data_IF_958609333311
#
_entry.id   IF_958609333311
#
_cell.length_a   1.000
_cell.length_b   1.000
_cell.length_c   1.000
_cell.angle_alpha   90.00
_cell.angle_beta   90.00
_cell.angle_gamma   90.00
#
_symmetry.space_group_name_H-M   'P 1'
#
loop_
_entity.id
_entity.type
_entity.pdbx_description
1 polymer ?
#
# COMPACT_ATOMS: atom_id res chain seq x y z
N UNK A 1 -48.22 10.73 12.07
CA UNK A 1 -48.09 9.61 13.05
C UNK A 1 -47.01 8.42 12.79
N UNK A 2 -46.15 9.33 13.55
CA UNK A 2 -44.94 8.17 13.33
C UNK A 2 -44.81 6.85 14.53
N UNK A 3 -44.48 6.02 13.77
CA UNK A 3 -45.19 4.63 14.08
C UNK A 3 -43.67 4.36 14.54
N UNK A 4 -44.23 3.90 16.24
CA UNK A 4 -43.39 3.90 16.97
C UNK A 4 -42.17 2.40 16.88
N UNK A 5 -42.69 1.93 15.78
CA UNK A 5 -41.74 0.20 15.27
C UNK A 5 -40.53 0.86 14.35
N UNK A 6 -40.87 1.40 13.70
CA UNK A 6 -39.75 2.41 12.69
C UNK A 6 -39.22 2.70 13.60
N UNK A 7 -37.95 1.71 13.82
CA UNK A 7 -36.47 2.02 14.00
C UNK A 7 -36.03 3.25 13.46
N UNK A 8 -35.30 4.04 14.13
CA UNK A 8 -34.45 5.41 13.33
C UNK A 8 -33.07 4.63 12.23
N UNK A 9 -32.68 5.52 11.28
CA UNK A 9 -31.51 5.35 10.66
C UNK A 9 -30.24 5.00 11.76
N UNK A 10 -30.26 5.77 12.75
CA UNK A 10 -28.98 5.19 13.49
C UNK A 10 -29.29 3.88 14.05
N UNK A 11 -30.99 3.74 14.57
CA UNK A 11 -30.91 2.26 15.67
C UNK A 11 -30.82 0.86 14.51
N UNK A 12 -31.20 1.90 13.18
CA UNK A 12 -30.76 0.19 12.20
C UNK A 12 -29.38 0.44 11.81
N UNK A 13 -28.47 1.07 11.39
CA UNK A 13 -27.06 1.21 11.88
C UNK A 13 -26.08 0.42 12.73
N UNK A 14 -26.23 0.76 13.80
CA UNK A 14 -26.16 0.30 15.38
C UNK A 14 -26.63 -1.23 15.58
N UNK A 15 -27.21 -1.68 14.82
CA UNK A 15 -26.98 -3.43 14.57
C UNK A 15 -26.85 -3.80 13.93
N UNK A 16 -26.73 -2.79 12.86
CA UNK A 16 -26.15 -3.68 11.34
C UNK A 16 -24.56 -3.89 11.49
N UNK A 17 -24.18 -2.79 12.55
CA UNK A 17 -22.91 -2.59 12.83
C UNK A 17 -22.67 -3.48 13.88
N UNK A 18 -23.65 -4.22 14.85
CA UNK A 18 -23.23 -5.47 15.54
C UNK A 18 -23.09 -6.63 14.82
N UNK A 19 -24.19 -6.78 14.20
CA UNK A 19 -24.35 -8.23 13.23
C UNK A 19 -23.66 -7.93 11.92
N UNK A 20 -22.66 -7.50 11.59
CA UNK A 20 -22.20 -7.52 10.85
C UNK A 20 -20.46 -7.85 11.70
N UNK A 21 -20.30 -7.04 12.70
CA UNK A 21 -18.84 -8.04 13.68
C UNK A 21 -19.07 -8.94 14.09
N UNK A 22 -20.32 -9.73 13.95
CA UNK A 22 -20.39 -10.79 14.41
C UNK A 22 -20.46 -11.96 13.15
N UNK A 23 -20.19 -11.49 12.26
CA UNK A 23 -20.39 -12.28 11.15
C UNK A 23 -22.16 -12.57 10.06
N UNK A 24 -22.90 -12.06 10.85
CA UNK A 24 -24.36 -12.23 10.45
C UNK A 24 -24.48 -11.29 9.18
N UNK A 25 -24.01 -11.28 8.09
CA UNK A 25 -23.79 -10.67 6.94
C UNK A 25 -25.02 -10.56 6.63
N UNK A 26 -26.10 -11.37 6.38
CA UNK A 26 -27.55 -11.31 6.22
C UNK A 26 -28.06 -10.49 6.67
N UNK A 27 -28.18 -10.50 8.04
CA UNK A 27 -28.94 -9.46 9.30
C UNK A 27 -28.54 -8.45 9.19
N UNK A 28 -27.26 -8.08 9.18
CA UNK A 28 -26.66 -6.59 8.70
C UNK A 28 -27.20 -6.00 7.28
N UNK A 29 -27.04 -6.56 6.40
CA UNK A 29 -27.69 -6.30 5.30
C UNK A 29 -28.90 -6.04 5.37
N UNK A 30 -30.06 -6.53 5.77
CA UNK A 30 -31.29 -6.23 5.86
C UNK A 30 -31.66 -5.01 7.00
N UNK A 31 -31.00 -4.95 7.60
CA UNK A 31 -30.69 -3.08 8.75
C UNK A 31 -30.38 -2.27 8.29
N UNK A 32 -29.06 -2.48 6.82
CA UNK A 32 -28.81 -1.83 6.12
C UNK A 32 -30.06 -1.05 5.12
N UNK A 33 -30.79 -1.93 4.23
CA UNK A 33 -32.23 -1.78 4.02
C UNK A 33 -32.81 -1.77 4.79
N UNK A 34 -33.33 -1.22 5.94
CA UNK A 34 -33.97 -0.74 6.81
C UNK A 34 -33.94 0.60 6.67
N UNK A 35 -32.68 1.28 6.99
CA UNK A 35 -32.06 2.07 7.14
C UNK A 35 -32.08 2.90 5.72
N UNK A 36 -31.38 2.38 4.38
CA UNK A 36 -31.95 2.98 3.53
C UNK A 36 -33.43 3.58 3.09
N UNK A 37 -33.68 2.40 3.65
CA UNK A 37 -35.78 2.73 3.06
C UNK A 37 -36.25 4.17 4.15
N UNK A 38 -35.70 4.67 5.05
CA UNK A 38 -35.62 5.59 5.72
C UNK A 38 -35.00 7.12 5.08
N UNK A 39 -33.87 6.95 5.16
CA UNK A 39 -33.07 7.95 4.12
C UNK A 39 -31.61 6.89 3.22
N UNK A 40 -32.44 7.06 1.91
CA UNK A 40 -31.80 6.36 0.58
C UNK A 40 -29.96 6.78 0.60
N UNK A 41 -29.92 8.27 0.75
CA UNK A 41 -29.06 9.21 0.66
C UNK A 41 -27.96 9.35 1.94
N UNK A 42 -28.49 8.61 2.96
CA UNK A 42 -27.55 8.43 4.39
C UNK A 42 -25.89 7.96 4.01
N UNK A 43 -24.83 8.50 3.92
CA UNK A 43 -23.90 7.93 3.71
C UNK A 43 -23.44 7.13 4.53
N UNK A 44 -23.52 6.68 6.21
CA UNK A 44 -23.33 5.66 6.80
C UNK A 44 -24.33 4.39 6.79
N UNK A 45 -25.19 4.37 6.53
CA UNK A 45 -25.95 3.37 5.62
C UNK A 45 -25.63 2.84 3.93
N UNK A 46 -25.61 3.44 2.73
CA UNK A 46 -24.62 3.50 2.02
C UNK A 46 -23.39 2.80 2.12
N UNK A 47 -22.64 3.03 3.17
CA UNK A 47 -21.31 2.35 3.24
C UNK A 47 -21.46 0.72 4.01
N UNK A 48 -22.35 1.31 4.85
CA UNK A 48 -22.66 -0.53 5.75
C UNK A 48 -23.50 -1.10 4.37
N UNK A 49 -23.91 -1.49 3.65
CA UNK A 49 -24.09 -2.05 2.45
C UNK A 49 -23.43 -2.49 1.34
N UNK A 50 -22.49 -1.40 1.50
CA UNK A 50 -21.16 -1.60 0.66
C UNK A 50 -20.31 -2.80 1.26
N UNK A 51 -20.55 -2.74 2.62
CA UNK A 51 -19.58 -3.40 3.42
C UNK A 51 -20.32 -4.89 3.38
N UNK A 52 -21.41 -4.71 3.59
CA UNK A 52 -22.01 -6.34 3.30
C UNK A 52 -22.46 -6.68 2.02
N UNK A 53 -22.33 -5.92 0.91
CA UNK A 53 -21.87 -6.31 -0.63
C UNK A 53 -20.73 -7.07 -0.66
N UNK A 54 -19.41 -6.34 -0.09
CA UNK A 54 -18.26 -6.75 -0.45
C UNK A 54 -18.13 -7.97 0.51
N UNK A 55 -18.49 -8.30 1.36
CA UNK A 55 -18.90 -9.68 2.10
C UNK A 55 -19.39 -10.70 1.42
N UNK A 56 -20.34 -10.02 0.61
CA UNK A 56 -20.95 -11.44 0.42
C UNK A 56 -19.96 -12.07 -1.61
N UNK A 57 -19.18 -11.06 -1.57
CA UNK A 57 -18.00 -10.91 -3.12
C UNK A 57 -18.81 -10.65 -4.05
N UNK A 58 -20.03 -9.45 -3.89
CA UNK A 58 -20.56 -8.50 -5.03
C UNK A 58 -19.82 -7.19 -4.99
N UNK A 59 -18.29 -7.49 -5.79
CA UNK A 59 -17.90 -6.04 -5.80
C UNK A 59 -18.46 -5.15 -7.01
N UNK A 60 -18.87 -5.23 -7.13
CA UNK A 60 -19.77 -4.17 -8.47
C UNK A 60 -20.96 -3.61 -7.68
N UNK A 61 -21.99 -4.42 -7.01
CA UNK A 61 -22.40 -3.93 -5.84
C UNK A 61 -21.94 -2.97 -4.85
N UNK A 62 -20.97 -3.64 -3.91
CA UNK A 62 -20.51 -2.64 -3.26
C UNK A 62 -19.70 -1.42 -4.04
N UNK A 63 -19.29 -1.20 -5.09
CA UNK A 63 -18.58 0.53 -5.57
C UNK A 63 -20.16 0.91 -5.71
N UNK A 64 -20.61 0.11 -6.22
CA UNK A 64 -22.35 1.35 -6.02
C UNK A 64 -22.27 2.15 -4.43
N UNK A 65 -23.14 0.95 -3.88
CA UNK A 65 -22.98 1.72 -2.76
C UNK A 65 -22.27 2.84 -2.22
N UNK A 66 -20.34 1.99 -1.83
CA UNK A 66 -19.41 3.31 -1.35
C UNK A 66 -19.29 4.69 -2.52
N UNK A 67 -19.66 3.95 -3.72
CA UNK A 67 -19.68 5.22 -4.63
C UNK A 67 -20.94 6.33 -4.13
N UNK A 68 -22.15 5.52 -3.68
CA UNK A 68 -23.08 6.70 -2.84
C UNK A 68 -22.56 7.43 -1.70
N UNK A 69 -22.25 6.49 -0.55
CA UNK A 69 -21.64 6.67 0.33
C UNK A 69 -20.66 8.26 0.19
N UNK A 70 -20.23 8.33 -0.55
CA UNK A 70 -18.70 9.21 -1.43
C UNK A 70 -18.80 10.22 -1.68
N UNK A 71 -19.94 10.26 -2.95
CA UNK A 71 -20.94 11.33 -3.29
C UNK A 71 -21.89 12.41 -2.46
N UNK A 72 -21.86 11.59 -1.18
CA UNK A 72 -22.63 12.64 0.30
C UNK A 72 -21.45 13.04 1.04
N UNK A 73 -20.06 11.95 1.29
CA UNK A 73 -18.89 12.15 2.63
C UNK A 73 -18.09 11.86 1.64
N UNK A 74 -17.42 12.73 0.69
CA UNK A 74 -16.42 12.62 0.00
C UNK A 74 -15.01 11.42 1.05
N UNK A 75 -14.57 11.92 2.51
CA UNK A 75 -14.17 11.45 3.17
C UNK A 75 -14.64 10.39 3.83
N UNK A 76 -15.47 9.83 4.03
CA UNK A 76 -16.18 8.42 4.93
C UNK A 76 -14.74 7.19 4.52
N UNK A 77 -14.41 7.30 5.85
CA UNK A 77 -13.17 5.75 5.75
C UNK A 77 -13.55 4.22 5.28
N UNK A 78 -14.94 4.57 5.89
CA UNK A 78 -15.56 2.74 5.50
C UNK A 78 -15.55 2.47 4.10
N UNK A 79 -16.06 3.82 3.48
CA UNK A 79 -16.72 3.75 2.33
C UNK A 79 -15.70 3.97 1.45
N UNK A 80 -14.56 4.28 1.91
CA UNK A 80 -13.17 4.37 1.09
C UNK A 80 -12.56 3.50 0.82
N UNK A 81 -12.21 2.21 2.49
CA UNK A 81 -11.75 1.04 2.42
C UNK A 81 -12.78 0.23 1.43
N UNK A 82 -13.85 0.08 1.56
CA UNK A 82 -14.91 -0.88 1.09
C UNK A 82 -14.66 -0.17 -0.54
N UNK A 83 -14.81 0.59 -1.10
CA UNK A 83 -14.14 0.67 -2.52
C UNK A 83 -12.90 0.39 -3.02
N UNK A 84 -11.96 0.50 -2.14
CA UNK A 84 -10.52 -0.08 -2.41
C UNK A 84 -10.66 -1.53 -2.84
N UNK A 85 -11.08 -1.94 -1.91
CA UNK A 85 -11.20 -4.09 -1.99
C UNK A 85 -12.17 -4.06 -2.91
N UNK A 86 -13.10 -3.76 -2.75
CA UNK A 86 -14.33 -3.90 -4.07
C UNK A 86 -13.70 -3.63 -5.53
N UNK A 87 -12.84 -3.00 -5.58
CA UNK A 87 -11.82 -2.54 -6.98
C UNK A 87 -11.02 -3.55 -6.51
N UNK A 88 -10.16 -3.74 -6.00
CA UNK A 88 -9.19 -5.06 -5.98
C UNK A 88 -10.06 -6.42 -6.36
N UNK A 89 -11.38 -7.12 -5.70
CA UNK A 89 -11.86 -7.76 -6.15
C UNK A 89 -12.51 -7.85 -7.44
N UNK A 90 -12.83 -7.13 -8.14
CA UNK A 90 -13.24 -6.57 -9.61
C UNK A 90 -11.88 -6.91 -10.77
N UNK A 91 -10.66 -6.67 -10.12
CA UNK A 91 -9.54 -7.11 -10.84
C UNK A 91 -9.02 -5.83 -11.50
N UNK A 92 -9.49 -4.08 -10.86
CA UNK A 92 -9.19 -2.95 -11.06
C UNK A 92 -8.13 -2.46 -10.84
N UNK A 93 -7.00 -3.16 -10.89
CA UNK A 93 -5.83 -2.85 -10.17
C UNK A 93 -5.67 -1.55 -9.62
N UNK A 94 -5.36 -0.93 -10.98
CA UNK A 94 -4.92 0.55 -10.84
C UNK A 94 -5.69 1.73 -10.33
N UNK A 95 -6.96 1.34 -10.36
CA UNK A 95 -7.97 2.00 -9.79
C UNK A 95 -8.48 1.46 -8.14
N UNK A 96 -7.72 0.53 -7.90
CA UNK A 96 -7.44 0.16 -6.21
C UNK A 96 -6.54 0.65 -5.57
N UNK A 97 -5.48 0.80 -6.62
CA UNK A 97 -4.04 1.75 -6.09
C UNK A 97 -4.54 2.93 -5.53
N UNK A 98 -5.12 3.61 -6.58
CA UNK A 98 -5.38 5.06 -6.10
C UNK A 98 -6.61 5.01 -5.04
N UNK A 99 -7.63 4.29 -4.83
CA UNK A 99 -7.93 4.27 -4.14
C UNK A 99 -7.39 4.05 -2.60
N UNK A 100 -6.36 2.98 -2.63
CA UNK A 100 -5.53 2.76 -1.67
C UNK A 100 -4.81 4.03 -1.24
N UNK A 101 -4.14 4.41 -2.34
CA UNK A 101 -3.17 6.00 -1.40
C UNK A 101 -4.15 7.06 -1.01
N UNK A 102 -5.53 7.03 -1.60
CA UNK A 102 -6.59 7.83 -1.50
C UNK A 102 -6.46 7.99 0.47
N UNK A 103 -6.33 6.79 1.27
CA UNK A 103 -6.43 6.52 2.52
C UNK A 103 -5.07 7.26 2.99
N UNK A 104 -4.08 7.22 2.27
CA UNK A 104 -2.72 7.76 2.57
C UNK A 104 -2.72 9.29 2.56
N UNK A 105 -3.23 9.71 1.42
CA UNK A 105 -4.23 11.40 1.82
C UNK A 105 -5.01 11.45 2.67
N UNK A 106 -6.12 10.80 3.49
CA UNK A 106 -6.60 11.05 4.29
C UNK A 106 -5.73 11.52 5.66
N UNK A 107 -5.06 10.47 6.11
CA UNK A 107 -4.01 10.19 7.15
C UNK A 107 -2.89 9.07 7.07
N UNK A 108 -1.83 10.08 6.60
CA UNK A 108 -0.79 9.45 6.79
C UNK A 108 0.12 8.70 7.81
N UNK A 109 -0.43 8.98 8.66
CA UNK A 109 -0.10 8.96 10.42
C UNK A 109 -0.78 7.84 10.79
N UNK A 110 -1.87 7.41 10.57
CA UNK A 110 -2.59 6.22 10.43
C UNK A 110 -2.03 5.35 10.17
N UNK A 111 -1.81 3.87 11.49
CA UNK A 111 -1.02 2.43 11.27
C UNK A 111 -2.65 1.85 10.49
N UNK A 112 -3.94 2.09 10.88
CA UNK A 112 -5.06 1.40 10.68
C UNK A 112 -5.13 1.80 8.80
N UNK A 113 -4.70 2.86 8.20
CA UNK A 113 -4.84 3.25 6.59
C UNK A 113 -3.58 2.93 6.06
N UNK A 114 -2.38 2.41 6.62
CA UNK A 114 -1.02 1.92 6.27
C UNK A 114 -1.37 0.53 6.28
N UNK A 115 -2.29 -0.22 7.22
CA UNK A 115 -2.81 -1.76 7.33
C UNK A 115 -3.70 -1.78 5.85
N UNK A 116 -5.18 -0.93 6.06
CA UNK A 116 -5.44 -0.97 4.54
C UNK A 116 -4.91 -0.79 3.27
N UNK A 117 -4.42 0.18 3.26
CA UNK A 117 -3.56 0.56 1.84
C UNK A 117 -2.46 -0.85 1.73
N UNK A 118 -1.94 -1.47 2.79
CA UNK A 118 -0.90 -2.64 2.55
C UNK A 118 -1.58 -3.75 1.81
N UNK A 119 -2.80 -3.70 2.40
CA UNK A 119 -3.90 -4.99 2.53
C UNK A 119 -4.63 -5.05 0.76
N UNK A 120 -5.09 -3.75 0.53
CA UNK A 120 -5.64 -3.35 -1.10
C UNK A 120 -4.50 -3.72 -2.19
N UNK A 121 -3.34 -3.27 -1.41
CA UNK A 121 -1.91 -3.58 -2.40
C UNK A 121 -1.94 -4.54 -2.89
N UNK A 122 -1.70 -5.27 -1.53
CA UNK A 122 -1.76 -6.72 -1.87
C UNK A 122 -2.59 -7.47 -2.39
N UNK A 123 -3.61 -7.25 -2.53
CA UNK A 123 -4.63 -8.16 -3.69
C UNK A 123 -4.47 -7.37 -4.80
N UNK A 124 -4.53 -5.89 -5.48
CA UNK A 124 -3.99 -5.61 -6.58
C UNK A 124 -2.80 -6.18 -7.24
N UNK A 125 -2.01 -7.12 -6.44
CA UNK A 125 -0.68 -7.36 -6.99
C UNK A 125 0.33 -6.36 -6.54
N UNK A 126 0.75 -5.70 -6.46
CA UNK A 126 1.27 -4.60 -5.70
C UNK A 126 2.07 -4.87 -4.85
N UNK A 127 3.18 -6.14 -4.60
CA UNK A 127 3.99 -6.67 -3.70
C UNK A 127 4.93 -5.38 -2.83
N UNK A 128 5.72 -4.57 -3.56
CA UNK A 128 6.44 -3.86 -2.76
C UNK A 128 5.43 -2.66 -2.11
N UNK A 129 4.85 -1.79 -2.45
CA UNK A 129 4.25 -0.94 -1.72
C UNK A 129 3.38 -1.67 -0.78
N UNK A 130 2.59 -3.21 -1.22
CA UNK A 130 2.03 -3.59 0.40
C UNK A 130 3.16 -4.00 1.24
N UNK A 131 4.43 -4.78 1.22
CA UNK A 131 5.44 -4.69 2.30
C UNK A 131 5.77 -3.35 2.97
N UNK A 132 5.95 -1.92 1.63
CA UNK A 132 6.09 -0.46 2.87
C UNK A 132 5.30 -0.21 3.58
N UNK A 133 4.24 -0.12 3.07
CA UNK A 133 2.91 0.14 4.05
C UNK A 133 3.23 -0.81 5.19
N UNK A 134 3.45 -1.97 5.34
CA UNK A 134 2.91 -2.98 6.46
C UNK A 134 3.80 -2.66 7.42
N UNK A 135 5.28 -2.51 6.71
CA UNK A 135 6.24 -1.91 7.78
C UNK A 135 5.71 -0.51 7.92
N UNK A 136 5.17 0.22 7.29
CA UNK A 136 4.78 1.71 8.17
C UNK A 136 4.14 1.54 9.37
N UNK A 137 2.90 0.61 8.91
CA UNK A 137 2.36 0.34 10.01
C UNK A 137 2.45 -0.19 11.36
N UNK A 138 3.40 -1.24 11.46
CA UNK A 138 4.22 -1.54 12.64
C UNK A 138 5.28 -0.33 12.83
N UNK A 139 5.52 0.29 12.15
CA UNK A 139 6.40 1.65 12.99
C UNK A 139 5.87 2.50 13.71
N UNK A 140 4.45 2.81 12.90
CA UNK A 140 3.41 4.06 13.61
C UNK A 140 2.65 3.15 15.10
N UNK A 141 2.55 1.70 14.92
CA UNK A 141 1.78 1.38 15.90
C UNK A 141 2.42 0.03 16.53
N UNK A 142 3.87 -0.37 16.91
CA UNK A 142 4.63 -1.38 17.52
C UNK A 142 4.24 -2.04 18.22
N UNK A 143 2.85 -1.49 19.30
CA UNK A 143 2.00 -2.21 20.41
C UNK A 143 1.02 -3.09 19.77
N UNK A 144 0.31 -2.92 18.83
CA UNK A 144 -0.57 -3.35 17.98
C UNK A 144 -0.40 -4.58 17.45
N UNK A 145 -0.82 -6.01 17.60
CA UNK A 145 -0.41 -6.99 17.40
C UNK A 145 -0.94 -7.19 16.16
N UNK A 146 -1.90 -6.53 15.64
CA UNK A 146 -2.51 -6.46 13.85
C UNK A 146 -1.81 -5.77 13.40
N UNK A 147 -0.84 -4.87 13.39
CA UNK A 147 0.41 -4.34 12.47
C UNK A 147 0.97 -5.48 12.27
N UNK A 148 1.81 -6.42 13.14
CA UNK A 148 2.25 -7.61 12.94
C UNK A 148 2.19 -8.36 12.16
N UNK A 149 0.72 -9.27 12.06
CA UNK A 149 0.13 -9.89 11.55
C UNK A 149 -0.17 -9.53 10.19
N UNK A 150 -0.09 -8.24 9.75
CA UNK A 150 -0.35 -7.68 8.32
C UNK A 150 0.95 -7.88 7.71
N UNK A 151 1.77 -7.43 8.80
CA UNK A 151 3.64 -7.61 8.09
C UNK A 151 4.14 -8.97 7.90
N UNK A 152 3.48 -10.03 8.59
CA UNK A 152 3.74 -11.52 8.61
C UNK A 152 2.97 -12.36 7.55
N UNK A 153 1.58 -11.68 7.10
CA UNK A 153 1.05 -12.29 6.02
C UNK A 153 1.86 -11.55 4.50
N UNK A 154 2.00 -10.59 4.48
CA UNK A 154 2.60 -10.18 3.34
C UNK A 154 4.34 -10.77 3.07
N UNK A 155 4.79 -10.60 4.51
CA UNK A 155 5.90 -11.12 4.26
C UNK A 155 5.73 -12.64 3.88
N UNK A 156 4.89 -13.94 4.39
CA UNK A 156 4.79 -14.98 3.55
C UNK A 156 4.53 -14.83 2.23
N UNK A 157 3.54 -13.93 1.39
CA UNK A 157 2.99 -14.24 0.03
C UNK A 157 4.45 -13.88 -0.41
N UNK A 158 5.25 -12.98 -0.19
CA UNK A 158 6.67 -12.90 -0.98
C UNK A 158 8.12 -13.92 -0.64
N UNK A 159 7.44 -14.76 0.34
CA UNK A 159 9.09 -15.85 0.65
C UNK A 159 10.06 -15.58 1.94
N UNK A 160 9.05 -14.24 2.33
CA UNK A 160 10.33 -13.90 3.44
C UNK A 160 9.85 -14.47 4.55
N UNK A 161 10.59 -16.36 4.80
CA UNK A 161 9.53 -16.52 6.30
C UNK A 161 10.53 -16.30 6.77
N UNK A 162 11.53 -15.63 7.34
CA UNK A 162 11.99 -14.62 9.04
C UNK A 162 11.52 -13.79 9.02
N UNK A 163 11.26 -13.13 8.22
CA UNK A 163 10.37 -11.74 8.41
C UNK A 163 9.01 -12.21 9.25
N UNK A 164 8.70 -13.26 8.29
CA UNK A 164 7.27 -13.68 8.58
C UNK A 164 7.21 -14.12 9.54
N UNK A 165 8.03 -15.31 10.12
CA UNK A 165 8.26 -15.82 11.24
C UNK A 165 8.31 -14.71 12.71
N UNK A 166 9.37 -13.76 12.17
CA UNK A 166 9.43 -12.86 13.48
C UNK A 166 8.08 -11.73 14.07
N UNK A 167 7.53 -11.75 12.80
CA UNK A 167 6.59 -10.89 12.57
C UNK A 167 5.34 -11.33 13.24
N UNK A 168 5.08 -12.95 13.43
CA UNK A 168 3.85 -13.44 14.31
C UNK A 168 4.16 -13.80 14.90
N UNK A 169 5.88 -13.90 15.67
CA UNK A 169 5.92 -14.17 17.08
C UNK A 169 5.82 -12.90 17.90
N UNK A 170 6.20 -11.52 17.33
CA UNK A 170 5.79 -10.18 18.30
C UNK A 170 4.22 -10.26 18.12
N UNK A 171 3.59 -10.15 17.18
CA UNK A 171 2.45 -10.18 17.50
C UNK A 171 1.85 -11.25 18.49
N UNK A 172 1.87 -12.37 18.48
CA UNK A 172 1.78 -13.62 19.73
C UNK A 172 2.56 -13.25 21.41
N UNK A 173 3.38 -12.08 21.28
CA UNK A 173 4.27 -11.61 22.81
C UNK A 173 3.03 -10.61 22.47
N UNK A 174 2.76 -9.74 21.88
CA UNK A 174 2.06 -9.04 22.39
C UNK A 174 0.49 -9.42 22.90
N UNK A 175 -0.11 -10.18 21.97
CA UNK A 175 -1.73 -10.86 22.63
C UNK A 175 -1.56 -11.47 24.00
N UNK A 176 -0.26 -12.19 24.37
CA UNK A 176 -0.13 -12.71 25.41
C UNK A 176 -0.09 -11.94 26.80
N UNK A 177 0.09 -10.49 26.37
CA UNK A 177 0.55 -9.69 27.55
C UNK A 177 -0.08 -8.51 28.01
N UNK A 178 -1.79 -8.18 27.34
CA UNK A 178 -2.21 -7.52 28.00
C UNK A 178 -3.47 -7.97 28.76
N UNK A 179 -3.57 -6.89 29.88
CA UNK A 179 -4.53 -6.64 30.81
C UNK A 179 -5.41 -5.71 29.87
N UNK A 180 -6.84 -5.92 29.86
CA UNK A 180 -7.54 -4.73 28.74
C UNK A 180 -7.16 -5.03 27.40
N UNK A 181 -7.44 -5.94 26.63
CA UNK A 181 -7.83 -5.41 25.14
C UNK A 181 -8.97 -5.37 24.68
N UNK A 182 -10.27 -5.01 25.98
CA UNK A 182 -11.48 -4.64 25.58
C UNK A 182 -11.50 -3.19 26.23
N UNK A 183 -10.80 -2.14 25.75
CA UNK A 183 -10.75 -0.78 25.19
C UNK A 183 -11.80 -0.67 24.31
N UNK A 184 -12.79 0.54 23.99
CA UNK A 184 -13.68 0.53 23.04
C UNK A 184 -13.28 1.13 21.62
N UNK A 185 -12.01 1.03 21.90
CA UNK A 185 -11.32 1.83 20.58
C UNK A 185 -10.81 0.05 19.72
N UNK A 186 -10.82 -0.84 20.68
CA UNK A 186 -10.60 -2.39 20.15
C UNK A 186 -11.19 -2.71 19.06
N UNK A 187 -12.13 -2.26 18.74
CA UNK A 187 -13.36 -2.56 17.18
C UNK A 187 -12.00 -2.30 16.42
N UNK A 188 -11.12 -3.62 16.06
CA UNK A 188 -10.43 -4.08 15.24
C UNK A 188 -10.53 -5.75 15.11
N UNK A 189 -11.51 -5.87 14.47
CA UNK A 189 -11.78 -7.76 14.50
C UNK A 189 -10.89 -8.11 14.25
N UNK A 190 -10.76 -9.11 15.26
CA UNK A 190 -9.80 -9.91 15.79
C UNK A 190 -9.44 -10.94 14.39
N UNK A 191 -8.17 -11.92 14.62
CA UNK A 191 -7.98 -13.02 13.07
C UNK A 191 -9.48 -13.29 12.64
N UNK A 192 -10.72 -13.98 13.47
CA UNK A 192 -11.85 -14.48 13.80
C UNK A 192 -12.61 -13.05 13.23
N UNK A 193 -12.30 -12.33 13.31
CA UNK A 193 -12.71 -10.59 13.84
C UNK A 193 -12.87 -10.14 11.87
N UNK A 194 -11.81 -10.44 11.45
CA UNK A 194 -10.87 -10.16 10.20
C UNK A 194 -11.99 -11.25 9.14
N UNK A 195 -11.91 -12.38 9.48
CA UNK A 195 -12.78 -13.45 8.84
C UNK A 195 -14.76 -13.19 9.23
N UNK A 196 -14.87 -12.50 10.29
CA UNK A 196 -15.93 -12.37 10.59
C UNK A 196 -16.42 -10.92 9.48
N UNK A 197 -16.29 -9.81 9.67
CA UNK A 197 -16.21 -8.61 9.23
C UNK A 197 -15.89 -8.28 7.52
N UNK A 198 -16.00 -9.22 7.14
CA UNK A 198 -16.23 -9.68 5.36
C UNK A 198 -14.73 -9.11 4.97
N UNK A 199 -13.79 -9.03 5.59
CA UNK A 199 -12.60 -8.14 5.76
C UNK A 199 -11.46 -9.26 5.68
N UNK A 200 -11.72 -10.69 5.73
CA UNK A 200 -11.03 -11.90 5.14
C UNK A 200 -11.29 -11.55 3.72
N UNK A 201 -10.61 -11.13 3.04
CA UNK A 201 -9.37 -11.56 2.24
C UNK A 201 -8.57 -12.54 3.03
N UNK A 202 -8.79 -14.07 2.35
CA UNK A 202 -8.65 -14.85 2.77
C UNK A 202 -6.76 -14.85 2.45
N UNK A 203 -6.28 -14.71 4.02
CA UNK A 203 -4.72 -14.20 4.02
C UNK A 203 -3.87 -15.76 3.20
N UNK A 204 -4.62 -16.21 3.34
CA UNK A 204 -4.04 -17.88 2.14
C UNK A 204 -3.58 -17.53 0.69
N UNK A 205 -4.67 -15.95 -0.10
CA UNK A 205 -4.16 -15.94 -0.98
C UNK A 205 -2.95 -15.40 -1.78
N UNK A 206 -1.72 -16.46 -2.01
CA UNK A 206 -1.03 -16.01 -2.32
C UNK A 206 -0.61 -15.31 -4.04
N UNK A 207 0.49 -14.33 -3.76
CA UNK A 207 0.60 -13.40 -4.69
C UNK A 207 1.04 -14.63 -5.65
N UNK A 208 0.82 -13.95 -7.02
CA UNK A 208 0.74 -14.57 -7.90
C UNK A 208 2.63 -14.75 -8.22
N UNK A 209 3.36 -15.75 -8.83
CA UNK A 209 4.79 -16.12 -8.97
C UNK A 209 5.51 -15.03 -9.26
N UNK A 210 4.85 -13.94 -10.15
CA UNK A 210 5.49 -13.09 -10.88
C UNK A 210 5.77 -12.09 -9.58
N UNK A 211 4.66 -11.87 -8.89
CA UNK A 211 5.16 -10.90 -7.36
C UNK A 211 5.79 -11.62 -6.32
N UNK A 212 5.51 -12.42 -6.20
CA UNK A 212 7.24 -12.85 -5.02
C UNK A 212 8.33 -12.79 -6.01
N UNK A 213 9.37 -12.48 -4.51
CA UNK A 213 10.52 -12.14 -5.08
C UNK A 213 10.57 -13.29 -5.56
N UNK A 214 11.08 -13.08 -7.32
CA UNK A 214 12.63 -13.68 -7.87
C UNK A 214 13.19 -13.00 -7.13
N UNK A 215 14.70 -13.66 -5.72
CA UNK A 215 15.30 -13.01 -5.73
C UNK A 215 15.90 -11.89 -6.72
N UNK A 216 15.64 -10.71 -6.94
CA UNK A 216 16.81 -10.00 -8.05
C UNK A 216 18.18 -10.33 -7.95
N UNK A 217 18.77 -11.45 -7.90
CA UNK A 217 19.74 -10.79 -8.47
C UNK A 217 20.54 -9.50 -8.87
N UNK A 218 20.81 -9.16 -7.55
CA UNK A 218 21.08 -7.81 -8.11
C UNK A 218 22.55 -7.87 -9.62
N UNK A 219 21.72 -7.99 -10.90
CA UNK A 219 22.95 -8.00 -11.83
C UNK A 219 23.08 -9.67 -11.75
N UNK A 220 23.18 -10.18 -13.08
CA UNK A 220 23.42 -11.39 -13.62
C UNK A 220 24.54 -11.11 -13.85
N UNK A 221 25.64 -11.07 -13.03
CA UNK A 221 27.02 -10.75 -12.75
C UNK A 221 27.35 -11.98 -11.81
N UNK A 222 27.01 -13.48 -12.85
CA UNK A 222 28.42 -14.60 -12.07
C UNK A 222 29.70 -13.83 -12.54
N UNK A 223 30.70 -13.78 -11.58
CA UNK A 223 31.98 -13.24 -12.04
C UNK A 223 32.71 -14.20 -13.06
N UNK A 224 31.74 -14.74 -13.53
CA UNK A 224 32.28 -16.09 -15.01
C UNK A 224 31.24 -15.55 -16.02
N UNK A 225 30.62 -15.06 -16.41
CA UNK A 225 29.23 -14.39 -16.99
C UNK A 225 30.68 -13.59 -18.30
N UNK A 226 30.41 -14.15 -19.88
CA UNK A 226 31.09 -13.33 -20.40
C UNK A 226 30.60 -12.42 -21.03
N UNK A 227 29.33 -12.25 -21.20
CA UNK A 227 28.80 -11.26 -20.96
C UNK A 227 28.36 -9.67 -20.22
N UNK A 228 28.72 -10.17 -19.26
CA UNK A 228 28.47 -9.03 -18.11
C UNK A 228 29.15 -7.65 -18.63
N UNK A 229 29.81 -7.72 -19.52
CA UNK A 229 30.16 -6.03 -20.06
C UNK A 229 29.15 -5.74 -20.94
N UNK A 230 28.35 -6.63 -21.79
CA UNK A 230 27.04 -6.37 -22.43
C UNK A 230 25.93 -5.85 -22.03
N UNK A 231 25.50 -6.51 -20.76
CA UNK A 231 24.39 -5.88 -19.85
C UNK A 231 24.88 -4.78 -18.71
N UNK A 232 26.22 -4.34 -18.71
CA UNK A 232 26.81 -3.03 -17.66
C UNK A 232 26.57 -2.17 -18.87
N UNK A 233 27.15 -2.37 -19.87
CA UNK A 233 27.39 -1.12 -21.24
C UNK A 233 25.97 -0.31 -22.22
N UNK A 234 24.80 -1.51 -22.58
CA UNK A 234 24.42 -1.37 -23.21
C UNK A 234 24.62 -1.56 -24.77
N UNK A 235 23.87 -1.63 -25.95
CA UNK A 235 24.15 -1.46 -26.86
C UNK A 235 24.05 -0.11 -27.07
N UNK A 236 24.77 0.82 -27.16
CA UNK A 236 24.61 2.35 -27.06
C UNK A 236 24.92 3.44 -25.74
N UNK A 237 25.50 4.28 -26.09
CA UNK A 237 25.81 4.95 -25.12
C UNK A 237 25.28 5.79 -23.45
N UNK A 238 23.59 5.46 -23.60
CA UNK A 238 23.19 5.70 -22.60
C UNK A 238 22.15 4.60 -22.33
N UNK A 239 21.81 3.47 -22.67
CA UNK A 239 20.86 2.32 -22.65
C UNK A 239 20.73 1.40 -21.73
N UNK A 240 22.33 1.54 -21.04
CA UNK A 240 23.11 0.36 -20.08
C UNK A 240 22.13 0.84 -18.57
N UNK A 241 22.40 0.18 -17.29
CA UNK A 241 22.42 0.92 -16.08
C UNK A 241 23.44 2.15 -15.81
N UNK A 242 24.56 1.48 -16.30
CA UNK A 242 25.52 3.01 -15.41
C UNK A 242 25.61 3.98 -16.48
N UNK A 243 25.00 3.78 -18.13
CA UNK A 243 24.78 4.66 -18.66
C UNK A 243 23.22 5.80 -18.13
N UNK A 244 22.63 5.63 -17.92
CA UNK A 244 21.28 6.13 -16.70
C UNK A 244 22.05 6.58 -15.27
N UNK A 245 22.72 5.87 -14.62
CA UNK A 245 23.09 6.68 -13.67
C UNK A 245 24.27 7.78 -13.95
N UNK A 246 25.35 7.80 -14.92
CA UNK A 246 25.60 8.46 -15.47
C UNK A 246 25.27 9.93 -16.17
N UNK A 247 24.08 9.91 -16.53
CA UNK A 247 22.79 11.18 -17.14
C UNK A 247 22.30 11.70 -15.93
N UNK A 248 22.26 11.04 -14.54
CA UNK A 248 21.49 11.45 -13.56
C UNK A 248 22.79 12.12 -12.56
N UNK A 249 23.84 11.80 -12.86
CA UNK A 249 25.29 12.79 -12.17
C UNK A 249 25.95 13.83 -13.49
N UNK A 250 25.62 13.43 -14.38
CA UNK A 250 25.63 15.01 -14.87
C UNK A 250 24.64 15.69 -14.96
N UNK A 251 23.27 15.33 -14.92
CA UNK A 251 22.05 16.04 -14.84
C UNK A 251 22.61 17.18 -13.38
N UNK A 252 22.35 16.51 -12.33
CA UNK A 252 23.09 17.14 -11.19
C UNK A 252 23.75 18.00 -10.68
N UNK A 253 25.01 17.65 -11.91
CA UNK A 253 26.10 18.68 -11.46
C UNK A 253 25.81 19.86 -12.46
N UNK A 254 25.31 19.78 -13.41
CA UNK A 254 24.77 20.90 -14.39
C UNK A 254 23.71 21.62 -13.54
N UNK A 255 22.71 20.97 -13.08
CA UNK A 255 21.35 21.17 -12.87
C UNK A 255 21.31 22.42 -11.62
N UNK A 256 22.51 21.79 -10.61
CA UNK A 256 22.43 22.39 -9.24
C UNK A 256 23.72 23.76 -9.25
N UNK A 257 24.53 23.86 -10.06
CA UNK A 257 25.07 25.54 -10.65
C UNK A 257 24.21 26.59 -11.19
N UNK A 258 23.29 25.50 -11.83
CA UNK A 258 22.30 26.81 -12.37
C UNK A 258 20.82 27.14 -11.80
N UNK A 259 20.30 26.50 -11.05
CA UNK A 259 19.21 26.66 -9.47
C UNK A 259 20.04 27.37 -8.67
N UNK A 260 21.16 27.21 -8.14
CA UNK A 260 21.98 28.09 -7.14
C UNK A 260 21.89 29.75 -7.88
N UNK A 261 21.54 30.22 -8.39
CA UNK A 261 21.77 31.29 -9.25
C UNK A 261 22.67 32.95 -8.37
N UNK A 262 23.27 33.38 -8.56
CA UNK A 262 23.98 34.58 -8.76
C UNK A 262 24.54 35.09 -7.54
N UNK A 263 24.94 34.17 -6.19
CA UNK A 263 25.31 34.86 -5.31
C UNK A 263 26.63 34.68 -5.07
N UNK A 264 26.89 33.48 -6.09
CA UNK A 264 28.93 33.00 -6.10
C UNK A 264 29.74 34.21 -7.27
N UNK A 265 30.80 34.69 -6.20
CA UNK A 265 31.79 35.34 -7.26
C UNK A 265 32.46 34.27 -8.27
N UNK A 266 32.89 35.37 -9.08
CA UNK A 266 33.27 34.70 -10.89
C UNK A 266 34.22 33.90 -10.84
N UNK A 267 35.03 33.81 -9.63
CA UNK A 267 36.37 32.97 -8.97
C UNK A 267 35.83 31.51 -8.57
N UNK A 268 35.13 31.73 -7.43
CA UNK A 268 34.79 29.61 -7.00
C UNK A 268 34.17 29.10 -8.45
N UNK A 269 33.05 30.33 -8.94
CA UNK A 269 32.57 29.06 -10.32
C UNK A 269 33.41 28.77 -11.63
N UNK A 270 34.64 29.44 -11.69
CA UNK A 270 35.31 28.80 -12.36
C UNK A 270 36.61 27.19 -12.01
N UNK A 271 36.60 27.39 -10.33
CA UNK A 271 37.12 26.73 -9.95
C UNK A 271 36.31 25.51 -9.84
N UNK A 272 35.33 25.45 -9.59
CA UNK A 272 34.19 24.53 -9.67
C UNK A 272 34.30 23.67 -11.57
N UNK A 273 33.99 24.56 -12.33
CA UNK A 273 33.96 24.16 -13.72
C UNK A 273 35.69 23.96 -14.51
N UNK A 274 36.15 24.27 -13.24
CA UNK A 274 37.93 23.44 -13.82
C UNK A 274 37.87 22.17 -13.20
N UNK A 275 37.55 21.70 -12.13
CA UNK A 275 37.55 20.72 -11.54
C UNK A 275 36.19 19.23 -12.17
N UNK A 276 35.42 20.32 -12.53
CA UNK A 276 34.26 19.22 -13.37
C UNK A 276 35.15 18.80 -14.61
N UNK A 277 35.40 19.66 -15.28
CA UNK A 277 36.37 19.46 -16.94
C UNK A 277 37.76 18.53 -16.69
N UNK A 278 38.62 18.63 -15.49
CA UNK A 278 39.19 18.33 -15.33
C UNK A 278 39.23 16.58 -14.83
N UNK A 279 37.77 16.18 -13.80
CA UNK A 279 37.17 14.86 -13.49
C UNK A 279 36.60 14.45 -14.62
N UNK A 280 36.04 15.37 -16.31
CA UNK A 280 35.29 14.81 -17.22
C UNK A 280 36.46 14.30 -18.27
N UNK A 281 37.71 14.88 -18.36
CA UNK A 281 38.65 14.74 -19.31
C UNK A 281 39.58 13.15 -18.22
N UNK A 282 39.97 12.95 -17.06
CA UNK A 282 40.04 12.13 -16.67
C UNK A 282 39.03 10.84 -16.95
N UNK A 283 38.21 10.83 -16.28
CA UNK A 283 36.76 9.91 -16.45
C UNK A 283 37.11 9.59 -18.20
N UNK A 284 37.32 10.09 -18.68
CA UNK A 284 37.34 9.82 -20.68
C UNK A 284 38.68 9.05 -20.88
N UNK A 285 39.56 9.68 -20.09
CA UNK A 285 40.81 8.45 -20.51
C UNK A 285 40.87 7.23 -20.06
N UNK A 286 39.83 7.35 -18.92
CA UNK A 286 40.35 5.85 -18.04
C UNK A 286 39.63 4.70 -19.26
N UNK A 287 38.16 5.79 -19.67
CA UNK A 287 37.49 4.98 -20.99
C UNK A 287 37.80 4.54 -21.73
N UNK A 288 38.39 5.34 -22.16
CA UNK A 288 39.20 5.28 -23.76
C UNK A 288 40.14 4.03 -23.80
N UNK A 289 41.24 3.89 -22.20
CA UNK A 289 42.04 2.60 -21.81
C UNK A 289 41.32 1.41 -21.66
N UNK A 290 40.11 1.61 -21.53
CA UNK A 290 39.62 0.10 -21.22
C UNK A 290 38.62 -0.02 -22.75
N UNK A 291 38.54 0.78 -24.08
CA UNK A 291 38.36 0.80 -25.31
C UNK A 291 39.07 -0.24 -26.13
N UNK A 292 40.88 -0.13 -25.68
CA UNK A 292 41.64 -0.21 -26.53
C UNK A 292 42.69 -1.19 -25.76
N UNK A 293 42.49 -2.61 -25.49
CA UNK A 293 43.97 -3.17 -24.56
C UNK A 293 44.43 -3.87 -25.42
N UNK A 294 45.71 -3.18 -25.74
CA UNK A 294 46.65 -4.07 -25.92
C UNK A 294 47.04 -5.72 -25.39
#
# INVERSE_FOLDING_TARGET
>A
MDDPTRGTVAEHLQRAELMYELGQVPDARAEADAALRIDPLDPDANAMAAACALADHDPDEALVYAGAALAHRPRHTRAMVTRGYALADAGRDDEALQAAASLLDLDHTSWRNHIHYALITRHAGAAQPALDAAWNAVNLAPDQPRTHLVLAAIAEDLGMDDLARRSRQAAADLGDTGPDSTGPDSAGPDRAGLDRAGLAFDLGRQLPPEARRTPRRWVDADADDPRWREKVFGQGLFRGALGRSVLLGTAIVFAVPALLGSEIAAGPRLAFAAVALAAWVGWFTVLRRHRDPE
#
